data_IF_005238258762
#
_entry.id   IF_005238258762
#
_cell.length_a   1.000
_cell.length_b   1.000
_cell.length_c   1.000
_cell.angle_alpha   90.00
_cell.angle_beta   90.00
_cell.angle_gamma   90.00
#
_symmetry.space_group_name_H-M   'P 1'
#
loop_
_entity.id
_entity.type
_entity.pdbx_description
1 polymer ?
#
# COMPACT_ATOMS: atom_id res chain seq x y z
N UNK A 1 -18.16 9.08 11.56
CA UNK A 1 -18.15 10.52 11.34
C UNK A 1 -17.03 10.98 10.57
N UNK A 2 -17.53 11.75 9.21
CA UNK A 2 -16.59 12.17 8.33
C UNK A 2 -16.44 13.74 8.47
N UNK A 3 -14.89 14.21 8.52
CA UNK A 3 -14.13 15.30 9.08
C UNK A 3 -13.59 15.69 7.67
N UNK A 4 -12.87 17.02 7.95
CA UNK A 4 -11.69 17.89 7.00
C UNK A 4 -11.03 17.12 6.98
N UNK A 5 -10.30 16.90 5.35
CA UNK A 5 -9.38 15.95 5.31
C UNK A 5 -9.20 14.48 4.95
N UNK A 6 -10.49 13.91 5.43
CA UNK A 6 -11.20 12.84 5.17
C UNK A 6 -11.04 12.08 3.28
N UNK A 7 -10.15 10.86 3.26
CA UNK A 7 -10.51 10.29 1.94
C UNK A 7 -11.83 9.93 1.51
N UNK A 8 -12.44 10.19 0.98
CA UNK A 8 -13.74 9.35 0.18
C UNK A 8 -13.82 9.12 -0.95
N UNK A 9 -14.28 7.81 -1.31
CA UNK A 9 -14.10 6.72 -2.66
C UNK A 9 -15.81 6.86 -3.22
N UNK A 10 -15.84 6.76 -4.08
CA UNK A 10 -16.95 6.56 -5.34
C UNK A 10 -17.10 5.61 -5.41
N UNK A 11 -18.61 4.69 -4.69
CA UNK A 11 -18.77 3.36 -4.82
C UNK A 11 -19.70 3.53 -5.85
N UNK A 12 -20.44 4.39 -6.05
CA UNK A 12 -21.60 4.05 -7.25
C UNK A 12 -21.79 5.66 -8.36
N UNK A 13 -22.17 5.34 -9.33
CA UNK A 13 -21.63 6.32 -10.52
C UNK A 13 -22.93 7.31 -10.08
N UNK A 14 -22.69 9.18 -10.39
CA UNK A 14 -23.74 10.10 -9.90
C UNK A 14 -23.73 10.73 -11.59
N UNK A 15 -24.65 11.34 -11.75
CA UNK A 15 -24.63 12.30 -12.87
C UNK A 15 -23.51 13.14 -12.95
N UNK A 16 -22.40 13.35 -12.32
CA UNK A 16 -20.97 14.46 -12.13
C UNK A 16 -20.04 13.24 -12.32
N UNK A 17 -20.01 11.79 -11.52
CA UNK A 17 -18.82 11.59 -11.11
C UNK A 17 -19.42 10.35 -12.05
N UNK A 18 -18.55 9.47 -12.97
CA UNK A 18 -18.79 8.50 -13.65
C UNK A 18 -17.77 6.84 -13.11
N UNK A 19 -16.92 7.08 -12.61
CA UNK A 19 -15.23 6.33 -12.52
C UNK A 19 -15.86 5.80 -11.01
N UNK A 20 -15.93 4.55 -10.96
CA UNK A 20 -16.19 4.08 -9.23
C UNK A 20 -15.07 3.59 -9.07
N UNK A 21 -14.26 3.92 -7.51
CA UNK A 21 -13.30 3.93 -6.94
C UNK A 21 -11.95 5.31 -7.50
N UNK A 22 -12.75 5.99 -8.03
CA UNK A 22 -12.40 7.75 -7.93
C UNK A 22 -12.13 8.16 -6.67
N UNK A 23 -11.19 8.49 -6.21
CA UNK A 23 -10.92 9.23 -4.40
C UNK A 23 -10.76 10.92 -4.44
N UNK A 24 -11.23 11.31 -3.42
CA UNK A 24 -11.91 12.42 -2.96
C UNK A 24 -11.09 12.95 -1.86
N UNK A 25 -10.72 14.11 -1.84
CA UNK A 25 -10.71 14.31 -0.57
C UNK A 25 -11.81 15.66 0.47
N UNK A 26 -11.99 15.45 1.42
CA UNK A 26 -13.11 16.46 2.10
C UNK A 26 -12.49 17.64 2.39
N UNK A 27 -12.97 19.12 1.71
CA UNK A 27 -12.62 20.09 2.16
C UNK A 27 -12.82 20.88 3.27
N UNK A 28 -14.63 21.00 3.03
CA UNK A 28 -15.21 21.33 4.46
C UNK A 28 -16.54 21.02 4.64
N UNK A 29 -16.57 20.91 6.25
CA UNK A 29 -18.47 20.69 5.98
C UNK A 29 -19.02 21.65 6.87
N UNK A 30 -19.70 21.80 6.43
CA UNK A 30 -20.66 23.70 6.85
C UNK A 30 -21.78 23.26 8.05
N UNK A 31 -22.34 23.92 8.70
CA UNK A 31 -23.16 23.88 10.03
C UNK A 31 -24.41 23.02 9.82
N UNK A 32 -24.47 23.51 8.57
CA UNK A 32 -26.02 21.91 8.14
C UNK A 32 -25.65 20.75 7.54
N UNK A 33 -23.97 20.61 7.85
CA UNK A 33 -23.63 19.29 7.39
C UNK A 33 -23.42 18.66 5.69
N UNK A 34 -23.70 19.70 5.18
CA UNK A 34 -23.47 19.53 3.61
C UNK A 34 -21.50 19.07 3.31
N UNK A 35 -21.05 18.40 2.52
CA UNK A 35 -19.99 18.15 2.64
C UNK A 35 -19.61 18.95 1.72
N UNK A 36 -17.97 19.52 1.46
CA UNK A 36 -17.51 19.78 0.00
C UNK A 36 -16.75 18.91 -0.09
N UNK A 37 -15.81 18.83 -1.11
CA UNK A 37 -14.77 17.81 -1.28
C UNK A 37 -14.31 18.16 -2.74
N UNK A 38 -12.82 18.31 -3.07
CA UNK A 38 -12.47 18.79 -4.13
C UNK A 38 -11.98 17.55 -5.24
N UNK A 39 -11.85 17.74 -6.44
CA UNK A 39 -11.22 16.71 -7.26
C UNK A 39 -10.66 17.60 -8.44
N UNK A 40 -9.06 16.54 -8.37
CA UNK A 40 -8.09 16.91 -9.64
C UNK A 40 -9.44 16.42 -11.01
N UNK A 41 -9.93 17.95 -11.60
CA UNK A 41 -10.03 17.56 -12.81
C UNK A 41 -8.24 17.29 -13.70
N UNK A 42 -8.53 16.22 -14.33
CA UNK A 42 -7.07 16.58 -15.90
C UNK A 42 -6.48 17.37 -16.19
N UNK A 43 -7.83 18.26 -16.76
CA UNK A 43 -7.81 19.20 -17.58
C UNK A 43 -8.36 20.79 -17.41
N UNK A 44 -7.47 21.27 -15.93
CA UNK A 44 -8.04 22.54 -15.44
C UNK A 44 -7.09 23.07 -15.82
N UNK A 45 -6.51 24.15 -16.96
CA UNK A 45 -5.59 24.82 -17.29
C UNK A 45 -6.06 26.21 -16.50
N UNK A 46 -7.33 26.36 -15.71
CA UNK A 46 -7.79 27.70 -15.35
C UNK A 46 -7.85 27.24 -13.94
N UNK A 47 -7.06 28.10 -12.94
CA UNK A 47 -6.53 27.59 -12.10
C UNK A 47 -7.67 27.52 -10.92
N UNK A 48 -8.89 26.80 -10.93
CA UNK A 48 -9.82 26.43 -9.36
C UNK A 48 -9.90 25.02 -9.42
N UNK A 49 -9.78 24.02 -8.71
CA UNK A 49 -10.02 22.83 -8.73
C UNK A 49 -11.72 22.41 -8.59
N UNK A 50 -12.29 21.98 -9.37
CA UNK A 50 -13.51 22.06 -9.39
C UNK A 50 -13.92 21.31 -7.93
N UNK A 51 -15.19 21.56 -7.44
CA UNK A 51 -15.92 21.50 -5.87
C UNK A 51 -17.17 20.62 -6.38
N UNK A 52 -17.18 19.79 -5.53
CA UNK A 52 -18.98 19.53 -5.35
C UNK A 52 -18.70 19.71 -4.05
N UNK A 53 -20.32 19.87 -3.77
CA UNK A 53 -21.09 20.06 -2.34
C UNK A 53 -22.34 19.58 -2.39
N UNK A 54 -22.15 18.00 -1.46
CA UNK A 54 -24.00 17.68 -0.92
C UNK A 54 -24.04 17.11 0.25
N UNK A 55 -25.00 16.70 0.65
CA UNK A 55 -25.83 16.82 1.81
C UNK A 55 -25.38 15.38 2.79
N UNK A 56 -24.82 15.32 3.51
CA UNK A 56 -24.74 13.80 4.34
C UNK A 56 -25.93 12.54 3.75
N UNK A 57 -26.72 12.81 3.62
CA UNK A 57 -27.91 11.65 3.43
C UNK A 57 -27.49 11.40 1.74
N UNK A 58 -26.71 12.35 0.82
CA UNK A 58 -26.75 12.27 -0.54
C UNK A 58 -25.44 11.61 -0.79
N UNK A 59 -24.12 12.63 0.01
CA UNK A 59 -22.82 11.29 -0.14
C UNK A 59 -23.19 9.81 0.62
N UNK A 60 -23.94 9.30 1.13
CA UNK A 60 -23.89 7.91 1.90
C UNK A 60 -24.62 6.75 1.08
N UNK A 61 -25.51 7.54 -0.28
CA UNK A 61 -25.73 7.15 -1.30
C UNK A 61 -24.70 6.34 -2.52
N UNK A 62 -23.38 7.28 -2.46
CA UNK A 62 -22.68 6.99 -3.78
C UNK A 62 -21.13 6.99 -3.12
N UNK A 63 -21.09 7.50 -1.42
CA UNK A 63 -19.38 7.82 -1.15
C UNK A 63 -19.41 6.80 -0.39
N UNK A 64 -18.03 5.80 0.01
CA UNK A 64 -17.71 5.69 1.58
C UNK A 64 -16.69 6.20 2.13
N UNK A 65 -16.30 6.48 3.16
CA UNK A 65 -14.73 7.18 3.70
C UNK A 65 -13.92 6.29 3.44
N UNK A 66 -12.90 6.46 3.16
CA UNK A 66 -11.83 5.46 2.60
C UNK A 66 -10.41 5.74 4.09
N UNK A 67 -10.61 5.14 5.18
CA UNK A 67 -9.54 5.25 6.22
C UNK A 67 -8.07 5.28 5.67
N UNK A 68 -7.40 6.44 6.09
CA UNK A 68 -5.98 6.77 5.72
C UNK A 68 -5.69 5.48 6.38
N UNK A 69 -4.75 5.04 5.27
CA UNK A 69 -3.73 3.59 5.07
C UNK A 69 -2.79 4.08 6.05
N UNK A 70 -2.92 4.39 7.46
CA UNK A 70 -1.67 3.88 8.44
C UNK A 70 -0.78 3.21 8.58
N UNK A 71 0.70 3.08 8.03
CA UNK A 71 1.40 1.91 8.41
C UNK A 71 1.71 1.61 9.86
N UNK A 72 1.37 0.15 9.66
CA UNK A 72 1.61 -0.66 11.58
C UNK A 72 3.33 -0.36 11.71
N UNK A 73 3.28 -0.36 12.92
CA UNK A 73 4.84 -0.27 13.48
C UNK A 73 5.89 -2.03 12.45
N UNK A 74 7.15 -1.77 12.41
CA UNK A 74 7.71 -2.82 11.82
C UNK A 74 7.48 -3.92 12.90
N UNK A 75 6.80 -5.25 12.53
CA UNK A 75 7.14 -6.46 13.38
C UNK A 75 8.16 -7.57 13.15
N UNK A 76 8.62 -8.09 14.28
CA UNK A 76 9.18 -9.15 13.95
C UNK A 76 8.94 -10.03 13.05
N UNK A 77 10.00 -10.63 11.89
CA UNK A 77 9.35 -11.82 11.70
C UNK A 77 10.98 -12.90 11.28
N UNK A 78 10.70 -14.00 10.46
CA UNK A 78 11.85 -14.40 9.76
C UNK A 78 11.77 -14.93 8.37
N UNK A 79 12.78 -15.05 7.43
CA UNK A 79 12.61 -15.07 5.97
C UNK A 79 13.92 -16.33 6.02
N UNK A 80 13.44 -17.43 5.21
CA UNK A 80 14.32 -18.72 5.00
C UNK A 80 14.13 -18.13 3.49
N UNK A 81 15.27 -18.40 3.08
CA UNK A 81 16.20 -18.55 1.48
C UNK A 81 16.93 -19.08 1.19
N UNK A 82 16.95 -20.03 -0.45
CA UNK A 82 18.09 -21.07 -0.85
C UNK A 82 19.84 -20.12 -0.61
N UNK A 83 20.41 -19.81 -0.27
CA UNK A 83 21.83 -19.48 -0.45
C UNK A 83 22.60 -20.48 -0.78
N UNK A 84 23.18 -19.51 -2.19
CA UNK A 84 24.23 -20.62 -3.07
C UNK A 84 25.53 -20.53 -2.45
N UNK A 85 25.83 -19.64 -2.06
CA UNK A 85 27.20 -19.84 -1.07
C UNK A 85 26.92 -20.94 -0.07
N UNK A 86 27.40 -22.01 -0.16
CA UNK A 86 27.02 -23.25 0.43
C UNK A 86 26.24 -24.04 0.70
N UNK A 87 25.07 -23.91 -0.57
CA UNK A 87 24.32 -24.54 -0.93
C UNK A 87 23.37 -24.84 0.00
N UNK A 88 23.36 -24.49 1.09
CA UNK A 88 22.12 -24.33 2.29
C UNK A 88 20.95 -23.51 2.26
N UNK A 89 19.97 -24.13 2.84
CA UNK A 89 18.62 -23.05 3.70
C UNK A 89 19.44 -22.30 4.54
N UNK A 90 19.25 -20.73 4.53
CA UNK A 90 19.94 -19.81 4.85
C UNK A 90 18.34 -19.21 5.85
N UNK A 91 18.45 -18.59 6.86
CA UNK A 91 17.49 -17.93 7.92
C UNK A 91 18.14 -16.73 8.65
N UNK A 92 17.13 -15.94 8.38
CA UNK A 92 18.00 -14.39 8.52
C UNK A 92 16.44 -13.69 9.42
N UNK A 93 16.77 -12.88 9.93
CA UNK A 93 15.83 -12.06 10.98
C UNK A 93 15.42 -10.79 10.00
N UNK A 94 14.30 -10.87 10.11
CA UNK A 94 13.17 -9.78 8.70
C UNK A 94 12.11 -8.53 10.28
N UNK A 95 11.49 -7.80 9.18
CA UNK A 95 10.58 -7.57 9.88
C UNK A 95 9.49 -6.91 9.04
N UNK A 96 8.27 -6.87 8.99
CA UNK A 96 7.20 -7.03 8.39
C UNK A 96 6.23 -5.77 8.95
N UNK A 97 5.38 -5.13 8.09
CA UNK A 97 4.20 -4.15 8.22
C UNK A 97 3.65 -4.06 7.55
N UNK A 98 2.22 -3.63 8.16
CA UNK A 98 0.82 -3.54 6.64
C UNK A 98 0.10 -2.45 7.37
N UNK A 99 -0.37 -1.76 6.04
CA UNK A 99 -1.39 -0.80 6.25
C UNK A 99 -3.14 -0.91 5.89
N UNK A 100 -3.72 -2.42 5.96
CA UNK A 100 -4.59 -2.62 5.79
C UNK A 100 -5.01 -3.23 4.36
N UNK A 101 -3.81 -3.12 3.39
CA UNK A 101 -4.41 -3.80 2.07
C UNK A 101 -2.95 -4.15 1.60
N UNK A 102 -2.19 -3.57 2.03
CA UNK A 102 -0.03 -3.62 1.66
C UNK A 102 0.21 -4.33 2.88
N UNK A 103 1.32 -5.47 2.48
CA UNK A 103 2.10 -6.26 3.48
C UNK A 103 3.54 -5.73 3.41
N UNK A 104 4.60 -5.03 3.28
CA UNK A 104 5.97 -4.97 3.11
C UNK A 104 6.75 -5.91 4.41
N UNK A 105 7.80 -6.43 3.49
CA UNK A 105 8.83 -7.66 4.62
C UNK A 105 10.00 -6.76 4.57
N UNK A 106 11.02 -6.54 4.64
CA UNK A 106 12.56 -6.46 4.84
C UNK A 106 13.38 -7.04 6.06
N UNK A 107 14.69 -7.22 5.07
CA UNK A 107 15.63 -8.01 6.06
C UNK A 107 15.94 -6.92 7.66
N UNK A 108 16.29 -7.20 8.79
CA UNK A 108 16.50 -7.05 9.85
C UNK A 108 18.20 -6.88 10.70
N UNK A 109 19.04 -5.72 10.63
CA UNK A 109 19.89 -5.60 11.68
C UNK A 109 21.19 -6.99 10.69
N UNK A 110 20.81 -7.14 9.16
CA UNK A 110 22.17 -7.91 8.39
C UNK A 110 23.05 -7.30 8.15
N UNK A 111 24.08 -7.87 8.18
CA UNK A 111 25.38 -6.78 7.97
C UNK A 111 25.82 -6.88 6.70
N UNK A 112 24.85 -7.03 5.55
CA UNK A 112 25.54 -6.39 4.29
C UNK A 112 24.11 -5.56 3.46
N UNK A 113 24.99 -3.89 3.78
CA UNK A 113 23.86 -2.89 3.02
C UNK A 113 23.23 -3.37 1.74
N UNK A 114 23.29 -3.85 0.90
CA UNK A 114 22.65 -3.98 -0.24
C UNK A 114 22.00 -5.29 0.10
N UNK A 115 22.07 -6.17 1.11
CA UNK A 115 20.40 -6.86 1.28
C UNK A 115 19.71 -6.22 2.16
N UNK A 116 20.28 -5.15 3.32
CA UNK A 116 19.24 -4.35 3.56
C UNK A 116 18.22 -3.36 2.88
N UNK A 117 18.73 -2.87 1.84
CA UNK A 117 17.73 -2.18 0.62
C UNK A 117 17.01 -3.19 -0.28
N UNK A 118 17.00 -4.54 0.10
CA UNK A 118 15.71 -5.84 -0.17
C UNK A 118 14.65 -5.50 0.09
N UNK A 119 13.37 -5.58 -0.54
CA UNK A 119 12.44 -5.60 -0.24
C UNK A 119 11.48 -6.52 -0.89
N UNK A 120 10.15 -7.28 0.25
CA UNK A 120 8.95 -7.77 -0.34
C UNK A 120 8.30 -7.10 0.11
N UNK A 121 6.89 -7.39 -0.52
CA UNK A 121 5.74 -6.86 -0.95
C UNK A 121 5.00 -7.14 -1.27
N UNK A 122 3.73 -7.32 -0.76
CA UNK A 122 2.22 -7.74 -1.74
C UNK A 122 1.29 -6.67 -1.30
N UNK A 123 0.14 -6.93 -2.21
CA UNK A 123 -1.20 -6.11 -2.21
C UNK A 123 -2.36 -6.84 -2.46
N UNK A 124 -3.29 -6.77 -1.63
CA UNK A 124 -4.56 -6.93 -1.64
C UNK A 124 -5.34 -6.48 -3.08
N UNK A 125 -5.53 -6.99 -3.40
CA UNK A 125 -7.05 -6.48 -4.80
C UNK A 125 -8.11 -5.89 -4.13
N UNK A 126 -8.64 -5.10 -4.96
CA UNK A 126 -9.92 -4.12 -4.17
C UNK A 126 -10.96 -5.44 -4.10
N UNK A 127 -11.41 -6.33 -4.21
CA UNK A 127 -12.49 -7.27 -4.37
C UNK A 127 -11.81 -8.42 -3.62
N UNK A 128 -10.85 -8.37 -2.59
CA UNK A 128 -11.00 -9.48 -1.67
C UNK A 128 -10.47 -9.04 -0.33
N UNK A 129 -10.93 -9.68 0.70
CA UNK A 129 -10.77 -9.63 1.79
C UNK A 129 -9.56 -9.57 2.51
N UNK A 130 -8.52 -8.15 3.01
CA UNK A 130 -7.50 -8.00 3.72
C UNK A 130 -7.77 -9.36 4.80
N UNK A 131 -6.24 -10.36 4.32
CA UNK A 131 -5.56 -11.28 5.16
C UNK A 131 -4.20 -10.98 5.18
N UNK A 132 -3.97 -10.17 6.42
CA UNK A 132 -2.13 -9.89 6.77
C UNK A 132 -1.39 -10.95 6.72
N UNK A 133 -1.93 -12.50 6.94
CA UNK A 133 -1.04 -13.65 7.14
C UNK A 133 -0.81 -14.08 5.32
N UNK A 134 -2.01 -13.82 4.55
CA UNK A 134 -1.96 -14.31 3.10
C UNK A 134 -0.91 -13.37 2.42
N UNK A 135 -0.98 -12.04 2.68
CA UNK A 135 -0.21 -11.02 2.82
C UNK A 135 1.51 -11.09 2.82
N UNK A 136 1.87 -11.26 4.40
CA UNK A 136 2.75 -11.46 4.60
C UNK A 136 3.49 -12.71 4.10
N UNK A 137 2.95 -13.75 4.12
CA UNK A 137 3.39 -14.98 3.10
C UNK A 137 3.81 -14.80 1.93
N UNK A 138 3.21 -14.20 1.08
CA UNK A 138 3.57 -13.94 -0.51
C UNK A 138 4.83 -12.54 -0.43
N UNK A 139 4.70 -11.80 0.30
CA UNK A 139 5.85 -10.72 0.56
C UNK A 139 6.92 -11.28 1.05
N UNK A 140 6.86 -12.35 1.89
CA UNK A 140 7.66 -13.37 2.09
C UNK A 140 8.59 -13.96 1.08
N UNK A 141 7.46 -15.00 0.33
CA UNK A 141 8.06 -15.39 -0.79
C UNK A 141 9.40 -14.21 -1.64
N UNK A 142 8.42 -13.06 -1.73
CA UNK A 142 8.98 -12.57 -2.78
C UNK A 142 10.79 -11.79 -2.19
N UNK A 143 10.56 -11.59 -1.41
CA UNK A 143 11.83 -10.88 -0.74
C UNK A 143 13.09 -12.11 -0.65
N UNK A 144 12.59 -13.73 -0.47
CA UNK A 144 13.36 -14.92 -0.50
C UNK A 144 13.85 -14.97 -2.07
N UNK A 145 12.79 -14.86 -2.85
CA UNK A 145 13.48 -14.70 -4.19
C UNK A 145 14.53 -13.70 -4.57
N UNK A 146 14.49 -12.62 -4.13
CA UNK A 146 15.61 -11.70 -3.99
C UNK A 146 17.04 -11.75 -3.60
N UNK A 147 16.45 -12.75 -2.41
CA UNK A 147 17.72 -12.52 -1.57
C UNK A 147 18.87 -14.55 -2.02
N UNK A 148 17.89 -15.06 -2.71
CA UNK A 148 18.29 -16.14 -3.19
C UNK A 148 18.63 -15.65 -5.12
N UNK A 149 18.32 -14.53 -5.48
CA UNK A 149 19.03 -14.05 -6.78
C UNK A 149 20.12 -13.47 -6.33
N UNK A 150 20.44 -12.39 -5.07
CA UNK A 150 21.36 -11.89 -5.16
C UNK A 150 22.57 -13.03 -4.32
N UNK A 151 22.31 -13.91 -4.13
CA UNK A 151 23.16 -15.29 -3.36
C UNK A 151 23.78 -15.80 -4.73
N UNK A 152 22.98 -15.60 -5.55
CA UNK A 152 23.77 -16.46 -6.95
C UNK A 152 24.74 -15.40 -7.57
N UNK A 153 24.11 -13.89 -7.79
CA UNK A 153 25.17 -13.18 -8.49
C UNK A 153 26.25 -13.16 -8.21
N UNK A 154 26.70 -12.89 -6.41
CA UNK A 154 27.47 -13.13 -5.55
C UNK A 154 28.55 -13.97 -5.82
N UNK A 155 27.38 -15.81 -6.15
CA UNK A 155 28.23 -16.75 -6.71
C UNK A 155 29.41 -16.12 -7.80
N UNK A 156 28.23 -16.18 -8.97
CA UNK A 156 28.67 -15.86 -9.93
C UNK A 156 30.03 -14.77 -10.21
N UNK A 157 29.61 -13.60 -9.83
CA UNK A 157 30.98 -12.83 -9.72
C UNK A 157 32.26 -13.39 -8.85
N UNK A 158 32.43 -14.37 -7.87
CA UNK A 158 33.53 -14.86 -7.10
C UNK A 158 34.06 -15.88 -7.75
N UNK A 159 33.30 -16.46 -9.15
CA UNK A 159 33.71 -17.54 -10.34
C UNK A 159 34.76 -16.79 -11.32
N UNK A 160 34.26 -15.55 -11.60
CA UNK A 160 34.99 -14.22 -12.89
C UNK A 160 36.47 -13.79 -11.84
N UNK A 161 36.49 -13.87 -11.25
CA UNK A 161 37.79 -13.52 -10.25
C UNK A 161 38.66 -14.26 -9.81
#
# INVERSE_FOLDING_TARGET
MIIKGDKIELVKETRAFKKIGTKFEVDRIDEDGNITFNFRSCDSEVGRSPRATMTYREFEKYFKIVPERVWSEWMPTNIQYFGFIGQHLNRINAVYRTNGKKVQVRPHRVYSPSINRLRGEATCSPSDDFDVNKGLAIAKMRLAKKLSDFSYERFEEGLRN
#
